data_IF_286638739289
#
_entry.id   IF_286638739289
#
_cell.length_a   1.000
_cell.length_b   1.000
_cell.length_c   1.000
_cell.angle_alpha   90.00
_cell.angle_beta   90.00
_cell.angle_gamma   90.00
#
_symmetry.space_group_name_H-M   'P 1'
#
loop_
_entity.id
_entity.type
_entity.pdbx_description
1 polymer ?
#
# COMPACT_ATOMS: atom_id res chain seq x y z
N UNK A 1 -4.98 -9.37 -4.20
CA UNK A 1 -3.93 -10.53 -3.37
C UNK A 1 -4.62 -11.31 -2.73
N UNK A 2 -4.64 -12.64 -2.79
CA UNK A 2 -5.17 -13.33 -1.81
C UNK A 2 -5.08 -13.00 -0.53
N UNK A 3 -3.70 -13.83 0.12
CA UNK A 3 -3.41 -13.79 1.53
C UNK A 3 -3.52 -12.41 1.92
N UNK A 4 -3.00 -11.34 1.84
CA UNK A 4 -3.07 -10.03 2.18
C UNK A 4 -4.95 -9.76 3.18
N UNK A 5 -5.11 -10.32 1.79
CA UNK A 5 -6.92 -9.88 2.04
C UNK A 5 -7.47 -10.56 2.96
N UNK A 6 -7.24 -12.14 3.40
CA UNK A 6 -7.46 -12.26 4.84
C UNK A 6 -6.91 -11.73 6.08
N UNK A 7 -5.56 -11.53 6.41
CA UNK A 7 -5.07 -11.00 7.41
C UNK A 7 -6.07 -10.12 7.42
N UNK A 8 -6.02 -9.21 6.47
CA UNK A 8 -6.45 -7.58 6.76
C UNK A 8 -8.10 -7.43 7.29
N UNK A 9 -8.82 -8.75 6.73
CA UNK A 9 -10.13 -8.50 7.03
C UNK A 9 -10.55 -9.30 8.58
N UNK A 10 -9.32 -9.64 9.25
CA UNK A 10 -9.46 -10.24 10.26
C UNK A 10 -8.97 -9.22 11.42
N UNK A 11 -8.21 -8.85 10.84
CA UNK A 11 -7.82 -7.35 11.72
C UNK A 11 -9.04 -6.80 12.27
N UNK A 12 -8.93 -6.05 10.83
CA UNK A 12 -9.80 -5.03 11.15
C UNK A 12 -11.27 -5.43 11.48
N UNK A 13 -11.74 -6.68 11.85
CA UNK A 13 -12.74 -7.39 12.52
C UNK A 13 -12.07 -7.36 14.13
N UNK A 14 -10.89 -7.47 14.29
CA UNK A 14 -10.23 -7.79 15.39
C UNK A 14 -10.23 -6.05 16.40
N UNK A 15 -10.07 -5.36 15.59
CA UNK A 15 -9.85 -3.65 16.12
C UNK A 15 -11.29 -3.20 16.29
N UNK A 16 -12.21 -3.70 15.15
CA UNK A 16 -13.92 -3.37 15.39
C UNK A 16 -14.46 -3.65 16.75
N UNK A 17 -14.45 -5.15 17.14
CA UNK A 17 -14.61 -5.58 18.33
C UNK A 17 -13.48 -4.98 19.75
N UNK A 18 -12.36 -4.57 19.61
CA UNK A 18 -11.45 -3.73 20.55
C UNK A 18 -11.99 -2.38 20.46
N UNK A 19 -13.37 -1.73 20.15
CA UNK A 19 -13.39 -0.54 20.31
C UNK A 19 -12.40 0.41 19.83
N UNK A 20 -11.15 0.02 18.47
CA UNK A 20 -10.37 0.96 18.30
C UNK A 20 -10.57 1.90 17.52
N UNK A 21 -10.26 3.03 17.82
CA UNK A 21 -10.59 4.43 16.85
C UNK A 21 -9.03 5.09 15.96
N UNK A 22 -9.70 5.96 15.49
CA UNK A 22 -8.09 6.52 14.53
C UNK A 22 -6.63 5.85 14.37
N UNK A 23 -7.27 4.44 13.82
CA UNK A 23 -6.29 3.18 13.97
C UNK A 23 -5.22 3.98 12.34
N UNK A 24 -4.40 3.49 12.56
CA UNK A 24 -3.23 4.10 11.27
C UNK A 24 -2.65 2.79 10.87
N UNK A 25 -3.01 1.95 9.56
CA UNK A 25 -2.58 1.11 8.90
C UNK A 25 -0.99 1.37 8.49
N UNK A 26 -0.30 0.60 8.77
CA UNK A 26 1.17 0.67 7.80
C UNK A 26 1.76 -0.83 7.11
N UNK A 27 1.87 -0.95 6.46
CA UNK A 27 2.99 -2.29 5.51
C UNK A 27 4.16 -1.41 5.02
N UNK A 28 4.83 -2.21 5.67
CA UNK A 28 6.52 -3.03 5.69
C UNK A 28 6.63 -3.62 4.81
N UNK A 29 7.85 -3.66 3.66
CA UNK A 29 8.09 -5.02 2.82
C UNK A 29 9.15 -4.19 1.68
N UNK A 30 9.26 -5.51 0.73
CA UNK A 30 10.01 -5.55 0.10
C UNK A 30 9.33 -4.61 -1.62
N UNK A 31 10.75 -4.17 -2.54
CA UNK A 31 9.80 -4.15 -4.07
C UNK A 31 10.79 -3.70 -4.45
N UNK A 32 10.71 -4.08 -6.05
CA UNK A 32 11.86 -3.58 -7.23
C UNK A 32 11.46 -2.19 -7.36
N UNK A 33 12.96 -1.58 -7.60
CA UNK A 33 12.83 -0.34 -7.54
C UNK A 33 12.74 0.16 -9.13
N UNK A 34 11.91 0.96 -9.90
CA UNK A 34 12.01 1.73 -11.31
C UNK A 34 12.89 2.88 -11.14
N UNK A 35 13.80 2.34 -11.84
CA UNK A 35 15.04 3.82 -12.02
C UNK A 35 15.45 4.75 -10.87
N UNK A 36 15.33 4.14 -9.67
CA UNK A 36 16.06 4.83 -8.45
C UNK A 36 17.53 3.53 -7.66
N UNK A 37 18.33 3.81 -6.84
CA UNK A 37 19.25 2.95 -6.69
C UNK A 37 18.13 2.37 -5.47
N UNK A 38 19.15 1.22 -5.53
CA UNK A 38 18.57 -0.19 -4.56
C UNK A 38 18.49 0.36 -3.08
N UNK A 39 17.89 0.01 -2.24
CA UNK A 39 18.20 0.37 -0.84
C UNK A 39 17.11 1.52 -0.33
N UNK A 40 17.20 2.19 -1.33
CA UNK A 40 15.38 3.72 -1.70
C UNK A 40 14.53 3.09 -0.90
N UNK A 41 13.88 3.81 0.42
CA UNK A 41 12.46 3.35 0.76
C UNK A 41 11.46 4.73 -0.20
N UNK A 42 10.32 3.22 -0.46
CA UNK A 42 9.61 4.11 -1.10
C UNK A 42 8.54 4.93 -0.69
N UNK A 43 7.75 5.90 -0.53
CA UNK A 43 6.33 5.89 0.81
C UNK A 43 5.09 5.90 -0.78
N UNK A 44 4.32 5.26 -0.49
CA UNK A 44 3.28 4.82 -1.32
C UNK A 44 2.25 5.96 -1.39
N UNK A 45 2.26 6.89 -2.42
CA UNK A 45 0.84 7.95 -2.41
C UNK A 45 0.27 7.61 -3.28
N UNK A 46 0.13 6.07 -4.06
CA UNK A 46 -1.01 5.73 -4.61
C UNK A 46 -0.81 4.53 -5.12
N UNK A 47 -1.57 3.24 -5.22
CA UNK A 47 -1.04 2.02 -5.67
C UNK A 47 -1.70 1.85 -6.35
N UNK A 48 -1.19 1.00 -8.02
CA UNK A 48 -1.80 1.22 -9.19
C UNK A 48 -2.03 -0.78 -9.56
N UNK A 49 -3.00 -0.62 -10.51
CA UNK A 49 -2.98 -2.00 -11.12
C UNK A 49 -2.16 -2.43 -12.82
N UNK A 50 -2.35 -3.51 -12.69
CA UNK A 50 -1.59 -3.82 -14.14
C UNK A 50 -2.34 -2.60 -15.17
N UNK A 51 -3.83 -2.18 -15.04
CA UNK A 51 -4.08 -1.31 -16.11
C UNK A 51 -3.78 0.14 -15.85
N UNK A 52 -2.49 0.01 -15.05
CA UNK A 52 -1.90 1.62 -14.92
C UNK A 52 -2.57 2.66 -13.96
N UNK A 53 -4.05 2.33 -13.40
CA UNK A 53 -4.99 2.70 -12.83
C UNK A 53 -5.17 2.85 -11.20
N UNK A 54 -5.30 3.90 -10.51
CA UNK A 54 -5.02 3.72 -9.01
C UNK A 54 -6.21 3.02 -8.62
N UNK A 55 -6.54 1.79 -8.84
CA UNK A 55 -8.02 1.09 -8.41
C UNK A 55 -7.36 -0.52 -8.23
N UNK A 56 -8.06 -1.22 -6.92
CA UNK A 56 -7.81 -2.58 -6.89
C UNK A 56 -9.38 -3.33 -7.57
N UNK A 57 -8.81 -4.23 -8.36
CA UNK A 57 -9.68 -5.13 -9.16
C UNK A 57 -10.63 -6.19 -7.86
N UNK A 58 -11.93 -6.51 -7.96
CA UNK A 58 -11.76 -7.41 -7.03
C UNK A 58 -13.01 -8.17 -8.05
N UNK A 59 -13.10 -9.46 -8.49
CA UNK A 59 -13.98 -10.02 -8.78
C UNK A 59 -15.10 -10.43 -7.28
N UNK A 60 -16.71 -9.94 -7.57
CA UNK A 60 -17.62 -10.74 -6.47
C UNK A 60 -18.80 -11.25 -7.49
N UNK A 61 -19.33 -12.81 -6.89
CA UNK A 61 -19.93 -13.37 -7.41
C UNK A 61 -19.92 -12.87 -8.60
N UNK A 62 -18.75 -13.25 -9.87
CA UNK A 62 -18.85 -13.18 -11.00
C UNK A 62 -18.53 -12.03 -11.83
N UNK A 63 -19.04 -10.46 -10.78
CA UNK A 63 -18.69 -9.49 -11.52
C UNK A 63 -17.63 -8.71 -10.96
N UNK A 64 -16.80 -8.03 -12.29
CA UNK A 64 -15.82 -7.05 -11.98
C UNK A 64 -15.86 -5.66 -10.73
N UNK A 65 -15.50 -5.67 -9.71
CA UNK A 65 -15.68 -4.29 -9.02
C UNK A 65 -14.32 -4.14 -8.87
N UNK A 66 -14.47 -2.10 -8.59
CA UNK A 66 -13.35 -1.56 -8.99
C UNK A 66 -13.79 -0.71 -7.78
N UNK A 67 -12.25 -0.24 -6.67
CA UNK A 67 -12.07 0.41 -5.10
C UNK A 67 -10.88 1.38 -5.76
N UNK A 68 -10.90 2.36 -5.23
CA UNK A 68 -9.85 3.39 -5.41
C UNK A 68 -9.35 2.96 -4.01
N UNK A 69 -7.41 3.26 -4.12
CA UNK A 69 -6.51 3.11 -3.87
C UNK A 69 -6.11 4.18 -3.02
N UNK A 70 -6.80 4.45 -2.14
CA UNK A 70 -6.31 5.96 -1.07
C UNK A 70 -5.34 5.34 -0.49
N UNK A 71 -4.33 6.81 0.14
CA UNK A 71 -3.14 6.53 0.71
C UNK A 71 -3.18 8.25 1.67
N UNK A 72 -3.06 7.77 2.69
CA UNK A 72 -3.29 9.33 3.93
C UNK A 72 -1.93 10.07 3.66
N UNK A 73 -1.92 11.29 3.08
CA UNK A 73 -1.01 12.02 2.66
C UNK A 73 -0.16 12.77 4.11
N UNK A 74 -1.08 12.98 5.02
CA UNK A 74 -0.22 13.73 6.22
C UNK A 74 0.93 12.43 6.90
N UNK A 75 0.01 11.32 7.00
CA UNK A 75 1.08 10.23 7.01
C UNK A 75 1.90 9.87 6.16
N UNK A 76 2.12 9.79 5.00
CA UNK A 76 3.02 9.55 3.96
C UNK A 76 4.29 10.76 4.02
N UNK A 77 3.59 12.10 4.63
CA UNK A 77 4.60 12.91 4.53
C UNK A 77 5.18 13.17 5.46
N UNK A 78 4.73 12.77 6.52
CA UNK A 78 4.89 12.62 8.15
C UNK A 78 6.31 11.63 8.31
N UNK A 79 6.02 10.24 7.61
CA UNK A 79 7.23 9.14 7.38
C UNK A 79 8.36 10.01 6.76
N UNK A 80 8.25 10.72 5.38
CA UNK A 80 9.15 10.98 4.50
C UNK A 80 9.93 12.20 5.45
N UNK A 81 9.76 12.88 6.14
CA UNK A 81 10.04 14.08 7.01
C UNK A 81 11.39 13.12 7.93
N UNK A 82 10.61 11.76 8.40
CA UNK A 82 11.29 11.39 9.74
C UNK A 82 12.35 10.80 9.07
N UNK A 83 12.52 10.00 7.36
CA UNK A 83 13.32 9.40 6.87
C UNK A 83 14.03 10.08 6.31
N UNK A 84 14.14 11.34 6.03
CA UNK A 84 14.76 12.72 5.90
C UNK A 84 15.59 12.83 6.94
N UNK A 85 14.92 13.36 8.19
CA UNK A 85 16.19 13.53 9.16
C UNK A 85 17.23 12.87 9.32
N UNK A 86 16.56 11.28 8.96
CA UNK A 86 17.70 9.98 9.78
C UNK A 86 18.99 9.73 8.42
N UNK A 87 18.54 10.41 7.52
CA UNK A 87 19.46 10.45 6.01
C UNK A 87 19.57 9.03 5.29
N UNK A 88 18.23 8.94 5.19
CA UNK A 88 17.62 7.33 4.83
C UNK A 88 17.10 7.83 3.48
N UNK A 89 18.01 6.90 2.30
CA UNK A 89 17.46 7.35 0.92
C UNK A 89 16.06 7.21 0.86
N UNK A 90 14.74 8.02 0.13
CA UNK A 90 13.55 7.84 0.17
C UNK A 90 13.20 8.82 -1.06
N UNK A 91 12.28 7.73 -1.22
CA UNK A 91 11.05 8.54 -2.14
C UNK A 91 9.73 8.42 -1.97
N UNK A 92 8.88 9.42 -2.20
CA UNK A 92 7.27 9.60 -2.53
C UNK A 92 7.11 8.85 -4.07
N UNK A 93 6.27 8.31 -4.63
CA UNK A 93 5.96 8.03 -5.85
C UNK A 93 4.70 6.80 -5.38
N UNK A 94 4.16 6.39 -6.64
CA UNK A 94 3.55 5.46 -6.72
C UNK A 94 3.97 3.90 -7.06
N UNK A 95 2.98 3.06 -6.38
CA UNK A 95 3.44 2.18 -6.45
C UNK A 95 2.67 0.75 -7.53
N UNK A 96 3.00 -0.16 -8.55
CA UNK A 96 2.19 -1.30 -8.72
C UNK A 96 2.08 -1.80 -7.98
N UNK A 97 0.68 -2.49 -8.01
CA UNK A 97 0.92 -3.95 -7.40
C UNK A 97 0.71 -5.11 -8.56
N UNK A 98 1.12 -6.10 -8.40
CA UNK A 98 1.18 -7.29 -9.78
C UNK A 98 0.25 -8.45 -8.58
N UNK A 99 -0.37 -9.18 -9.19
CA UNK A 99 -0.61 -10.52 -8.75
C UNK A 99 0.07 -11.64 -8.77
N UNK A 100 1.85 -11.61 -9.92
CA UNK A 100 2.18 -12.65 -9.87
C UNK A 100 3.76 -12.20 -9.75
N UNK A 101 4.68 -12.86 -9.53
CA UNK A 101 6.06 -12.35 -9.50
C UNK A 101 6.51 -12.01 -10.51
N UNK A 102 6.65 -12.55 -11.29
CA UNK A 102 7.15 -13.36 -12.93
C UNK A 102 6.09 -12.23 -13.78
N UNK A 103 5.19 -13.09 -13.92
CA UNK A 103 4.35 -12.72 -15.57
C UNK A 103 3.03 -12.58 -15.09
#
# INVERSE_FOLDING_TARGET
>A
MPSASIIIIELIKLLYYANAKDVVAIRMGTSGGIAIPPGTLVLTNGALNGELIDKYVQYIMGKKILRTSVFDAEVYHQLYNVAHQLQLPVQIGKTLSVNDFYE
#
